data_IF_576783548948
#
_entry.id   IF_576783548948
#
_cell.length_a   1.000
_cell.length_b   1.000
_cell.length_c   1.000
_cell.angle_alpha   90.00
_cell.angle_beta   90.00
_cell.angle_gamma   90.00
#
_symmetry.space_group_name_H-M   'P 1'
#
loop_
_entity.id
_entity.type
_entity.pdbx_description
1 polymer ?
#
# COMPACT_ATOMS: atom_id res chain seq x y z
N UNK A 1 5.99 -38.72 1.92
CA UNK A 1 5.77 -37.74 3.01
C UNK A 1 6.82 -36.47 2.53
N UNK A 2 6.28 -36.13 1.05
CA UNK A 2 7.61 -35.20 0.77
C UNK A 2 6.87 -34.02 -0.02
N UNK A 3 5.13 -33.88 -0.28
CA UNK A 3 4.75 -32.72 -1.04
C UNK A 3 4.17 -32.10 -0.37
N UNK A 4 3.60 -32.10 0.77
CA UNK A 4 3.45 -30.80 1.36
C UNK A 4 3.96 -29.68 2.07
N UNK A 5 5.26 -29.47 1.68
CA UNK A 5 5.67 -28.44 2.44
C UNK A 5 6.02 -27.55 1.33
N UNK A 6 6.45 -28.06 -0.13
CA UNK A 6 6.64 -26.71 -0.74
C UNK A 6 5.64 -26.02 -1.52
N UNK A 7 4.33 -26.33 -1.63
CA UNK A 7 3.27 -25.79 -1.51
C UNK A 7 3.31 -24.55 -0.30
N UNK A 8 3.60 -24.36 1.19
CA UNK A 8 3.42 -23.17 1.55
C UNK A 8 4.65 -22.09 1.74
N UNK A 9 5.48 -22.72 1.27
CA UNK A 9 6.50 -21.31 1.32
C UNK A 9 6.60 -20.99 -0.19
N UNK A 10 6.04 -21.68 -1.38
CA UNK A 10 5.60 -20.86 -2.37
C UNK A 10 4.86 -19.35 -2.06
N UNK A 11 3.93 -19.95 -1.16
CA UNK A 11 2.78 -18.52 -1.24
C UNK A 11 3.38 -17.34 -0.44
N UNK A 12 4.70 -18.05 0.34
CA UNK A 12 4.59 -17.13 1.75
C UNK A 12 6.13 -15.94 0.90
N UNK A 13 6.74 -16.48 0.21
CA UNK A 13 7.51 -15.87 -0.55
C UNK A 13 7.05 -14.99 -1.92
N UNK A 14 6.22 -15.86 -2.54
CA UNK A 14 5.19 -14.44 -3.89
C UNK A 14 4.35 -13.62 -2.81
N UNK A 15 4.15 -13.41 -1.51
CA UNK A 15 3.30 -12.57 -1.03
C UNK A 15 4.40 -11.85 -0.38
N UNK A 16 5.56 -12.13 -0.33
CA UNK A 16 6.77 -11.01 0.26
C UNK A 16 7.10 -10.00 -1.28
N UNK A 17 6.84 -11.01 -2.13
CA UNK A 17 7.95 -9.87 -3.02
C UNK A 17 6.80 -8.96 -3.59
N UNK A 18 5.77 -9.08 -3.40
CA UNK A 18 4.54 -7.88 -4.03
C UNK A 18 4.35 -6.64 -2.87
N UNK A 19 4.65 -6.93 -1.64
CA UNK A 19 4.70 -5.73 -0.63
C UNK A 19 6.04 -5.09 -0.65
N UNK A 20 6.98 -5.47 -1.28
CA UNK A 20 8.26 -4.97 -1.29
C UNK A 20 8.57 -3.61 -2.28
N UNK A 21 7.57 -3.89 -3.31
CA UNK A 21 8.13 -2.93 -4.28
C UNK A 21 7.23 -1.56 -4.69
N UNK A 22 6.29 -1.39 -3.47
CA UNK A 22 5.44 -0.69 -3.52
C UNK A 22 6.30 0.84 -2.38
N UNK A 23 7.26 -0.07 -1.75
CA UNK A 23 7.93 0.73 -0.72
C UNK A 23 8.83 1.22 -1.23
N UNK A 24 9.54 0.48 -2.78
CA UNK A 24 10.65 0.83 -2.99
C UNK A 24 10.59 2.29 -4.25
N UNK A 25 9.07 2.78 -4.47
CA UNK A 25 8.40 4.06 -5.20
C UNK A 25 8.29 4.98 -5.06
N UNK A 26 9.44 5.67 -5.15
CA UNK A 26 9.15 7.49 -4.45
C UNK A 26 7.85 8.37 -4.42
N UNK A 27 6.96 8.22 -4.74
CA UNK A 27 5.80 8.15 -5.13
C UNK A 27 5.26 8.16 -3.86
N UNK A 28 5.05 7.21 -3.28
CA UNK A 28 4.37 6.17 -2.39
C UNK A 28 4.91 6.50 -0.77
N UNK A 29 4.34 7.86 -0.23
CA UNK A 29 5.24 8.18 1.20
C UNK A 29 4.20 8.68 1.88
N UNK A 30 4.35 8.88 3.09
CA UNK A 30 3.65 9.71 4.15
C UNK A 30 3.55 11.60 4.08
N UNK A 31 2.09 11.62 4.01
CA UNK A 31 1.80 13.02 3.63
C UNK A 31 1.19 12.64 2.34
N UNK A 32 1.43 12.13 1.54
CA UNK A 32 0.87 11.90 0.06
C UNK A 32 -0.52 11.30 0.10
N UNK A 33 -1.34 11.69 -0.86
CA UNK A 33 -2.73 11.75 -1.15
C UNK A 33 -3.10 10.53 -2.19
N UNK A 34 -3.42 9.58 -1.87
CA UNK A 34 -3.29 8.29 -3.24
C UNK A 34 -4.55 7.70 -2.43
N UNK A 35 -5.18 7.04 -3.72
CA UNK A 35 -6.31 5.93 -3.60
C UNK A 35 -5.26 4.44 -3.57
N UNK A 36 -6.41 3.16 -3.05
CA UNK A 36 -5.55 2.37 -2.93
C UNK A 36 -6.98 1.73 -2.64
N UNK A 37 -7.21 0.17 -2.71
CA UNK A 37 -7.89 -0.79 -2.43
C UNK A 37 -9.43 -0.15 -2.68
N UNK A 38 -9.67 0.75 -3.02
CA UNK A 38 -11.17 1.40 -3.48
C UNK A 38 -11.78 2.89 -2.66
N UNK A 39 -10.02 3.14 -1.46
CA UNK A 39 -10.17 4.21 -0.64
C UNK A 39 -9.39 4.98 -0.91
N UNK A 40 -9.52 6.44 -0.84
CA UNK A 40 -9.04 7.57 -0.97
C UNK A 40 -8.31 8.12 0.25
N UNK A 41 -7.12 8.19 0.56
CA UNK A 41 -7.20 9.29 1.60
C UNK A 41 -5.46 9.55 1.51
N UNK A 42 -5.29 10.52 2.47
CA UNK A 42 -3.79 11.09 3.17
C UNK A 42 -2.92 10.16 3.71
N UNK A 43 -1.68 9.50 3.08
CA UNK A 43 -1.08 8.37 3.82
C UNK A 43 -0.57 8.84 5.11
N UNK A 44 -0.50 8.38 6.37
CA UNK A 44 -0.52 8.58 7.50
C UNK A 44 0.68 8.01 8.18
N UNK A 45 0.77 6.65 7.70
CA UNK A 45 1.67 5.56 8.43
C UNK A 45 1.77 4.45 7.45
N UNK A 46 3.03 4.07 7.22
CA UNK A 46 3.61 2.51 6.39
C UNK A 46 4.50 2.05 6.92
N UNK A 47 4.41 0.54 6.33
CA UNK A 47 5.22 -0.52 7.41
C UNK A 47 5.02 -1.55 6.17
N UNK A 48 6.42 -2.64 6.26
CA UNK A 48 6.57 -3.27 5.49
C UNK A 48 5.60 -4.66 5.10
N UNK A 49 3.69 -4.74 6.22
CA UNK A 49 2.97 -4.94 6.29
C UNK A 49 1.85 -4.58 5.67
N UNK A 50 1.33 -3.10 5.76
CA UNK A 50 -0.08 -2.09 6.20
C UNK A 50 0.66 -1.03 5.62
N UNK A 51 -0.91 -0.41 4.96
CA UNK A 51 -0.62 0.78 4.47
C UNK A 51 -1.88 1.74 5.36
N UNK A 52 -1.78 2.88 5.98
CA UNK A 52 -2.52 3.84 6.80
C UNK A 52 -2.96 5.06 6.14
N UNK A 53 -4.65 5.00 5.27
CA UNK A 53 -4.32 6.11 5.14
C UNK A 53 -5.55 6.99 5.80
N UNK A 54 -5.53 8.28 5.79
CA UNK A 54 -6.91 9.23 6.99
C UNK A 54 -7.84 9.77 5.42
N UNK A 55 -9.03 9.58 5.53
CA UNK A 55 -9.90 10.12 4.52
C UNK A 55 -10.19 11.58 4.40
N UNK A 56 -11.09 12.58 4.42
CA UNK A 56 -11.68 13.60 4.09
C UNK A 56 -12.61 13.99 5.21
N UNK A 57 -13.50 12.71 6.02
CA UNK A 57 -14.22 12.59 7.31
C UNK A 57 -13.32 12.62 8.04
N UNK A 58 -11.84 11.82 8.15
CA UNK A 58 -11.27 11.78 9.88
C UNK A 58 -11.31 10.34 9.66
N UNK A 59 -11.52 9.64 8.82
CA UNK A 59 -11.42 8.26 9.37
C UNK A 59 -10.13 7.46 8.61
N UNK A 60 -9.77 7.03 9.57
CA UNK A 60 -8.37 5.99 9.60
C UNK A 60 -8.55 4.77 8.89
N UNK A 61 -8.58 4.36 7.22
CA UNK A 61 -8.56 3.21 6.81
C UNK A 61 -6.60 2.43 6.70
N UNK A 62 -6.90 0.99 7.36
CA UNK A 62 -6.21 0.59 7.61
C UNK A 62 -5.91 -0.69 6.73
N UNK A 63 -4.86 -0.92 5.60
CA UNK A 63 -4.88 -1.47 4.43
C UNK A 63 -3.35 -2.80 4.74
N UNK A 64 -3.90 -3.84 4.28
CA UNK A 64 -3.07 -4.70 4.56
C UNK A 64 -2.03 -4.63 3.01
N UNK A 65 -0.61 -4.80 2.65
CA UNK A 65 0.21 -4.61 1.39
C UNK A 65 -0.58 -5.50 0.57
N UNK A 66 -0.67 -7.03 1.09
CA UNK A 66 -1.35 -7.99 0.67
C UNK A 66 -2.52 -7.67 -0.58
N UNK A 67 -3.34 -6.24 0.07
CA UNK A 67 -5.02 -6.22 -0.74
C UNK A 67 -4.50 -5.23 -1.79
N UNK A 68 -3.37 -4.70 -1.82
CA UNK A 68 -2.90 -3.96 -2.71
C UNK A 68 -1.58 -4.79 -3.94
N UNK A 69 -1.36 -5.67 -3.33
CA UNK A 69 -0.95 -6.60 -4.59
C UNK A 69 -1.54 -7.20 -5.76
N UNK A 70 -2.61 -6.84 -5.68
CA UNK A 70 -3.70 -6.91 -6.56
C UNK A 70 -4.17 -5.58 -7.24
N UNK A 71 -3.87 -4.84 -7.32
CA UNK A 71 -5.03 -3.66 -7.26
C UNK A 71 -3.91 -2.06 -7.77
N UNK A 72 -4.15 -1.23 -8.87
CA UNK A 72 -3.37 -0.17 -9.28
C UNK A 72 -3.37 0.51 -7.98
N UNK A 73 -2.59 1.19 -7.70
CA UNK A 73 -2.54 2.57 -6.47
C UNK A 73 -2.28 3.89 -7.79
N UNK A 74 -3.30 5.03 -7.32
CA UNK A 74 -3.24 5.88 -8.35
C UNK A 74 -2.96 7.06 -7.11
N UNK A 75 -1.97 7.60 -7.18
CA UNK A 75 -0.86 8.83 -6.42
C UNK A 75 -1.72 9.74 -7.02
N UNK A 76 -2.48 10.83 -6.43
CA UNK A 76 -2.73 12.05 -6.47
C UNK A 76 -1.68 12.88 -6.63
N UNK A 77 -1.89 13.78 -7.77
CA UNK A 77 -1.03 14.58 -7.35
C UNK A 77 -1.03 15.84 -6.81
N UNK A 78 -0.87 16.48 -5.96
CA UNK A 78 -0.67 17.64 -4.84
C UNK A 78 -0.21 18.48 -6.11
N UNK A 79 -1.37 19.14 -6.88
CA UNK A 79 -0.75 20.61 -7.17
C UNK A 79 -0.36 21.43 -6.03
N UNK A 80 0.79 21.64 -6.38
CA UNK A 80 1.74 22.94 -5.70
C UNK A 80 0.56 24.30 -6.04
N UNK A 81 -0.43 24.10 -5.63
CA UNK A 81 -0.90 25.52 -6.14
C UNK A 81 -1.11 25.81 -4.85
N UNK A 82 -0.31 26.21 -3.85
CA UNK A 82 -0.32 27.14 -2.79
C UNK A 82 0.85 27.63 -2.54
N UNK A 83 1.76 28.06 -3.19
CA UNK A 83 3.30 29.34 -2.90
C UNK A 83 3.20 30.18 -4.24
N UNK A 84 2.39 31.10 -3.87
CA UNK A 84 2.32 32.26 -4.44
C UNK A 84 1.96 33.55 -3.32
#
# INVERSE_FOLDING_TARGET
IALGLASSANNVVSDLYGGISLIAESSIRVGRRIRAAGVEGRIIDMNIRKLRLIDDEGNIHIIPNKAVDGSTIVVIAENEESQS
#
